data_IF_707085725323
#
_entry.id   IF_707085725323
#
_cell.length_a   1.000
_cell.length_b   1.000
_cell.length_c   1.000
_cell.angle_alpha   90.00
_cell.angle_beta   90.00
_cell.angle_gamma   90.00
#
_symmetry.space_group_name_H-M   'P 1'
#
loop_
_entity.id
_entity.type
_entity.pdbx_description
1 polymer ?
#
# COMPACT_ATOMS: atom_id res chain seq x y z
N UNK A 1 -23.14 7.51 -1.29
CA UNK A 1 -21.61 7.68 -2.00
C UNK A 1 -21.53 6.31 -2.86
N UNK A 2 -20.85 7.01 -4.47
CA UNK A 2 -20.72 6.05 -5.37
C UNK A 2 -19.93 5.42 -5.12
N UNK A 3 -20.24 3.63 -5.18
CA UNK A 3 -18.94 2.99 -5.28
C UNK A 3 -18.50 2.80 -6.34
N UNK A 4 -17.22 2.30 -6.85
CA UNK A 4 -16.51 2.19 -7.20
C UNK A 4 -16.61 1.07 -8.04
N UNK A 5 -17.12 1.02 -9.50
CA UNK A 5 -17.46 -0.08 -9.98
C UNK A 5 -16.09 -0.36 -10.14
N UNK A 6 -16.38 -2.31 -9.78
CA UNK A 6 -15.36 -3.11 -9.75
C UNK A 6 -14.70 -3.14 -11.59
N UNK A 7 -15.23 -3.04 -12.48
CA UNK A 7 -14.60 -3.15 -13.95
C UNK A 7 -14.39 -1.71 -14.01
N UNK A 8 -14.22 -0.70 -13.78
CA UNK A 8 -13.80 0.41 -13.65
C UNK A 8 -12.53 1.00 -13.05
N UNK A 9 -12.44 0.19 -11.65
CA UNK A 9 -11.12 0.18 -11.11
C UNK A 9 -9.92 -1.11 -11.82
N UNK A 10 -10.72 -2.02 -12.42
CA UNK A 10 -9.85 -2.82 -13.16
C UNK A 10 -9.17 -2.27 -14.26
N UNK A 11 -9.97 -1.50 -14.97
CA UNK A 11 -9.66 -0.73 -16.03
C UNK A 11 -8.49 0.51 -15.81
N UNK A 12 -8.71 0.82 -14.88
CA UNK A 12 -7.93 2.07 -14.07
C UNK A 12 -6.30 1.50 -13.63
N UNK A 13 -6.80 0.62 -13.12
CA UNK A 13 -5.67 0.27 -12.64
C UNK A 13 -4.78 -0.56 -13.10
N UNK A 14 -5.15 -1.11 -14.08
CA UNK A 14 -4.26 -1.91 -15.39
C UNK A 14 -4.60 -3.47 -14.94
N UNK A 15 -5.15 -3.68 -13.92
CA UNK A 15 -5.64 -5.16 -13.88
C UNK A 15 -6.36 -6.27 -14.44
N UNK A 16 -7.44 -5.86 -15.27
CA UNK A 16 -8.14 -6.02 -16.26
C UNK A 16 -7.89 -7.73 -16.99
N UNK A 17 -6.36 -7.79 -17.64
CA UNK A 17 -5.76 -8.86 -18.05
C UNK A 17 -5.62 -9.79 -16.52
N UNK A 18 -5.17 -9.42 -15.76
CA UNK A 18 -4.87 -10.44 -14.48
C UNK A 18 -6.06 -10.84 -13.61
N UNK A 19 -6.96 -10.35 -13.70
CA UNK A 19 -8.53 -10.79 -12.69
C UNK A 19 -9.66 -11.06 -13.51
N UNK A 20 -9.32 -11.30 -15.48
CA UNK A 20 -10.53 -11.60 -15.99
C UNK A 20 -11.46 -12.58 -15.72
N UNK A 21 -12.89 -12.05 -15.06
CA UNK A 21 -13.67 -13.36 -15.19
C UNK A 21 -13.56 -13.66 -13.14
N UNK A 22 -13.11 -12.57 -12.67
CA UNK A 22 -12.98 -12.36 -11.07
C UNK A 22 -13.67 -11.23 -10.38
N UNK A 23 -14.65 -10.99 -11.11
CA UNK A 23 -15.47 -10.08 -10.78
C UNK A 23 -15.94 -10.12 -9.38
N UNK A 24 -17.02 -11.24 -9.47
CA UNK A 24 -17.85 -12.30 -8.44
C UNK A 24 -17.02 -12.09 -7.17
N UNK A 25 -15.83 -12.81 -7.34
CA UNK A 25 -14.76 -12.99 -6.46
C UNK A 25 -14.37 -11.86 -5.75
N UNK A 26 -14.08 -11.03 -6.62
CA UNK A 26 -13.89 -9.40 -5.90
C UNK A 26 -15.44 -9.16 -5.18
N UNK A 27 -16.32 -9.11 -5.82
CA UNK A 27 -17.78 -8.54 -5.03
C UNK A 27 -17.86 -9.43 -3.89
N UNK A 28 -17.42 -10.60 -3.66
CA UNK A 28 -17.58 -11.50 -2.33
C UNK A 28 -16.39 -10.93 -1.37
N UNK A 29 -15.37 -10.58 -1.74
CA UNK A 29 -14.21 -10.19 -0.94
C UNK A 29 -14.38 -9.26 -0.49
N UNK A 30 -15.12 -8.03 -1.52
CA UNK A 30 -15.55 -6.54 -0.69
C UNK A 30 -16.64 -6.68 0.21
N UNK A 31 -17.41 -7.29 0.05
CA UNK A 31 -18.37 -8.21 1.19
C UNK A 31 -18.41 -8.34 2.56
N UNK A 32 -17.27 -9.48 2.33
CA UNK A 32 -16.19 -10.56 3.13
C UNK A 32 -15.54 -9.79 4.12
N UNK A 33 -14.72 -8.51 3.97
CA UNK A 33 -14.41 -7.97 4.67
C UNK A 33 -15.06 -6.52 5.39
N UNK A 34 -15.92 -6.05 4.24
CA UNK A 34 -16.90 -5.28 5.34
C UNK A 34 -17.38 -5.36 6.08
N UNK A 35 -17.59 -6.70 6.14
CA UNK A 35 -18.58 -7.77 7.42
C UNK A 35 -17.62 -7.53 8.26
N UNK A 36 -16.54 -8.77 8.29
CA UNK A 36 -15.21 -8.87 9.27
C UNK A 36 -14.75 -7.10 9.98
N UNK A 37 -14.82 -6.33 8.66
CA UNK A 37 -14.11 -4.78 9.67
C UNK A 37 -15.58 -4.43 10.56
N UNK A 38 -16.71 -4.61 10.18
CA UNK A 38 -18.00 -4.29 11.32
C UNK A 38 -17.84 -4.63 12.30
N UNK A 39 -17.47 -6.43 12.30
CA UNK A 39 -17.24 -6.87 13.61
C UNK A 39 -16.07 -6.91 14.50
N UNK A 40 -14.79 -6.43 14.14
CA UNK A 40 -13.87 -5.70 14.73
C UNK A 40 -13.99 -4.95 15.64
N UNK A 41 -13.02 -5.40 16.89
CA UNK A 41 -13.25 -4.68 17.62
C UNK A 41 -11.81 -3.32 17.38
N UNK A 42 -11.94 -1.88 17.62
CA UNK A 42 -11.07 -0.92 17.16
C UNK A 42 -9.70 -1.38 17.66
N UNK A 43 -8.78 -1.66 16.95
CA UNK A 43 -7.50 -1.73 17.34
C UNK A 43 -6.72 -0.52 17.93
N UNK A 44 -5.42 -0.66 18.66
CA UNK A 44 -4.83 -0.02 18.80
C UNK A 44 -3.89 1.00 17.86
N UNK A 45 -3.76 2.45 17.84
CA UNK A 45 -3.18 3.11 16.86
C UNK A 45 -1.94 3.31 16.72
N UNK A 46 -0.89 3.04 16.11
CA UNK A 46 0.33 3.02 15.86
C UNK A 46 0.95 4.78 15.15
N UNK A 47 0.62 5.60 16.15
CA UNK A 47 1.48 7.20 15.96
C UNK A 47 2.62 7.33 15.53
N UNK A 48 3.81 6.45 16.10
CA UNK A 48 5.55 6.47 15.90
C UNK A 48 5.75 5.17 15.21
N UNK A 49 6.92 5.18 14.28
CA UNK A 49 7.36 3.46 13.87
C UNK A 49 8.77 4.14 13.52
N UNK A 50 9.33 3.04 13.52
CA UNK A 50 11.00 2.76 13.18
C UNK A 50 11.35 2.83 11.50
N UNK A 51 12.08 3.48 11.18
CA UNK A 51 12.35 3.76 9.58
C UNK A 51 13.58 3.39 9.94
N UNK A 52 13.87 3.12 8.20
CA UNK A 52 15.31 2.33 7.87
C UNK A 52 15.64 4.29 7.88
N UNK A 53 17.73 4.42 7.69
CA UNK A 53 18.24 5.18 7.57
C UNK A 53 17.70 5.68 5.95
N UNK A 54 17.97 6.99 5.45
CA UNK A 54 17.75 7.15 4.48
C UNK A 54 19.11 7.59 3.52
N UNK A 55 19.72 7.36 2.84
CA UNK A 55 20.91 7.73 2.18
C UNK A 55 20.75 8.11 1.27
N UNK A 56 21.91 9.36 0.14
CA UNK A 56 21.76 9.76 -0.78
C UNK A 56 20.42 9.76 -2.22
N UNK A 57 19.98 10.50 -2.11
CA UNK A 57 18.58 10.29 -3.03
C UNK A 57 17.65 9.72 -2.47
N UNK A 58 17.47 9.60 -1.14
CA UNK A 58 16.17 8.66 -0.29
C UNK A 58 16.07 7.31 -0.65
N UNK A 59 17.08 6.68 -1.04
CA UNK A 59 17.06 4.73 -1.11
C UNK A 59 17.11 4.72 0.27
N UNK A 60 16.86 3.27 0.91
CA UNK A 60 17.09 2.58 2.50
C UNK A 60 18.82 2.65 1.81
N UNK A 61 19.45 3.33 3.26
CA UNK A 61 20.92 3.25 3.00
C UNK A 61 21.94 1.82 3.28
N UNK A 62 21.48 1.50 4.47
CA UNK A 62 21.85 -0.07 4.73
C UNK A 62 20.59 -1.04 5.43
N UNK A 63 20.34 -2.38 4.70
CA UNK A 63 19.40 -3.07 5.31
C UNK A 63 19.80 -3.39 6.93
N UNK A 64 18.97 -3.15 7.37
CA UNK A 64 18.62 -3.11 8.72
C UNK A 64 19.05 -1.75 9.92
N UNK A 65 19.66 -1.04 9.28
CA UNK A 65 19.83 0.56 9.87
C UNK A 65 19.14 1.19 9.89
N UNK A 66 18.51 1.22 10.89
CA UNK A 66 16.92 2.29 11.20
C UNK A 66 17.68 3.55 11.87
N UNK A 67 16.88 4.64 11.43
CA UNK A 67 17.60 6.32 11.68
C UNK A 67 16.94 6.00 13.54
N UNK A 68 17.49 6.78 13.95
CA UNK A 68 17.39 7.02 16.08
C UNK A 68 16.37 7.11 15.96
N UNK A 69 15.87 8.58 15.66
CA UNK A 69 14.62 9.05 15.99
C UNK A 69 13.31 8.12 15.28
N UNK A 70 12.16 7.66 15.57
CA UNK A 70 11.26 6.95 14.68
C UNK A 70 10.45 8.38 14.00
N UNK A 71 9.65 7.54 13.12
CA UNK A 71 8.64 8.52 12.39
C UNK A 71 7.67 8.62 13.45
N UNK A 72 7.52 10.41 13.00
CA UNK A 72 5.73 11.04 13.74
C UNK A 72 5.31 11.10 12.70
N UNK A 73 4.14 9.87 12.61
CA UNK A 73 3.13 10.39 12.10
C UNK A 73 1.79 11.65 12.17
N UNK A 74 2.26 11.66 13.45
CA UNK A 74 1.05 12.87 13.77
C UNK A 74 1.75 14.32 13.25
N UNK A 75 2.68 14.52 13.09
CA UNK A 75 3.06 15.65 11.94
C UNK A 75 2.78 16.00 11.26
N UNK A 76 2.16 14.71 10.24
CA UNK A 76 1.49 14.95 8.89
C UNK A 76 0.23 14.68 8.60
N UNK A 77 -0.18 13.94 10.03
CA UNK A 77 -1.85 13.95 10.15
C UNK A 77 -2.32 15.05 10.84
N UNK A 78 -1.56 15.34 12.04
CA UNK A 78 -2.78 15.89 13.14
C UNK A 78 -3.38 15.16 14.03
N UNK A 79 -3.27 15.06 15.00
CA UNK A 79 -3.92 13.55 15.97
C UNK A 79 -5.28 14.42 16.22
N UNK A 80 -6.78 13.87 15.90
CA UNK A 80 -7.75 14.02 16.00
C UNK A 80 -8.26 12.90 16.64
N UNK A 81 -9.54 13.03 17.29
CA UNK A 81 -10.74 11.77 16.83
C UNK A 81 -11.22 11.11 15.70
N UNK A 82 -11.10 12.19 14.64
CA UNK A 82 -11.24 11.63 13.52
C UNK A 82 -10.65 11.15 12.79
N UNK A 83 -8.82 11.13 12.74
CA UNK A 83 -7.96 11.00 12.62
C UNK A 83 -7.38 9.38 13.00
N UNK A 84 -7.23 9.48 14.63
CA UNK A 84 -7.10 8.40 14.86
C UNK A 84 -8.30 7.46 14.59
N UNK A 85 -9.47 7.41 14.78
CA UNK A 85 -10.77 6.37 14.31
C UNK A 85 -10.39 5.86 12.56
N UNK A 86 -10.17 6.73 12.14
CA UNK A 86 -9.19 6.56 10.71
C UNK A 86 -8.29 5.36 10.44
N UNK A 87 -7.17 5.94 11.39
CA UNK A 87 -5.98 4.64 11.37
C UNK A 87 -5.77 3.63 11.97
N UNK A 88 -7.03 3.74 13.17
CA UNK A 88 -7.68 2.25 13.74
C UNK A 88 -8.32 1.47 12.33
N UNK A 89 -9.17 1.82 11.80
CA UNK A 89 -9.81 1.18 10.72
C UNK A 89 -9.20 0.83 9.59
N UNK A 90 -7.86 1.95 9.29
CA UNK A 90 -6.21 1.00 8.68
C UNK A 90 -5.78 0.22 9.17
N UNK A 91 -5.76 -0.21 10.59
CA UNK A 91 -5.14 -0.75 11.25
C UNK A 91 -5.88 -2.37 10.96
N UNK A 92 -7.45 -2.72 11.21
CA UNK A 92 -7.95 -3.44 11.25
C UNK A 92 -8.01 -3.89 10.08
N UNK A 93 -7.62 -3.27 9.33
CA UNK A 93 -7.48 -3.72 7.68
C UNK A 93 -6.10 -4.72 7.13
N UNK A 94 -4.91 -3.58 8.09
CA UNK A 94 -4.29 -4.76 7.85
C UNK A 94 -4.41 -6.09 9.15
N UNK A 95 -4.62 -5.90 9.64
CA UNK A 95 -4.98 -6.99 10.85
C UNK A 95 -5.81 -7.88 10.37
N UNK A 96 -6.44 -8.10 9.36
CA UNK A 96 -7.60 -9.02 8.49
C UNK A 96 -6.48 -9.40 7.53
N UNK A 97 -5.77 -8.36 6.73
CA UNK A 97 -5.07 -9.30 5.70
C UNK A 97 -4.00 -9.81 5.79
N UNK A 98 -3.22 -9.10 7.39
CA UNK A 98 -2.27 -10.37 7.65
C UNK A 98 -2.38 -11.89 7.85
N UNK A 99 -3.88 -12.33 8.46
CA UNK A 99 -4.44 -13.71 8.43
C UNK A 99 -4.42 -14.51 7.40
N UNK A 100 -3.97 -13.92 6.26
CA UNK A 100 -3.89 -14.70 4.62
C UNK A 100 -2.83 -15.52 4.69
N UNK A 101 -1.48 -15.04 5.15
CA UNK A 101 -0.32 -15.47 5.00
C UNK A 101 -0.14 -14.95 3.50
N UNK A 102 -0.75 -14.26 2.44
CA UNK A 102 -0.25 -14.07 1.62
C UNK A 102 1.42 -13.28 1.33
N UNK A 103 1.25 -12.18 1.98
CA UNK A 103 2.30 -11.54 2.31
C UNK A 103 3.31 -11.63 3.28
N UNK A 104 4.47 -11.47 3.42
CA UNK A 104 5.44 -10.78 4.80
C UNK A 104 5.34 -9.39 5.29
N UNK A 105 5.30 -8.27 4.24
CA UNK A 105 4.99 -6.99 4.58
C UNK A 105 3.84 -6.15 3.84
N UNK A 106 3.07 -5.64 4.43
CA UNK A 106 2.27 -4.92 3.69
C UNK A 106 2.01 -3.72 4.63
N UNK A 107 1.58 -2.45 3.55
CA UNK A 107 1.58 -1.43 4.10
C UNK A 107 0.49 -0.27 3.50
N UNK A 108 -0.34 0.37 3.99
CA UNK A 108 -1.12 1.47 3.34
C UNK A 108 -0.52 2.85 3.39
N UNK A 109 -0.45 3.28 2.28
CA UNK A 109 -0.17 4.74 2.14
C UNK A 109 -0.96 5.53 1.43
N UNK A 110 -1.06 7.01 2.04
CA UNK A 110 -1.80 7.65 1.47
C UNK A 110 -0.85 8.65 0.75
N UNK A 111 -1.80 9.48 -0.58
CA UNK A 111 -0.81 10.87 -1.31
C UNK A 111 -1.27 12.02 -0.18
N UNK A 112 -0.38 13.06 0.67
CA UNK A 112 -0.26 13.66 1.28
C UNK A 112 0.63 14.86 0.92
N UNK A 113 0.80 15.97 1.37
CA UNK A 113 1.70 16.99 1.49
C UNK A 113 2.59 16.75 3.17
N UNK A 114 3.92 16.83 2.71
CA UNK A 114 3.93 16.54 4.51
C UNK A 114 4.56 17.60 4.74
N UNK A 115 5.22 17.91 6.00
CA UNK A 115 5.68 19.01 6.71
C UNK A 115 6.20 20.48 6.03
N UNK A 116 7.05 19.47 5.15
CA UNK A 116 7.95 20.35 4.03
C UNK A 116 7.33 20.59 2.87
N UNK A 117 5.71 20.78 2.41
CA UNK A 117 5.35 20.56 1.88
C UNK A 117 5.22 19.45 0.15
N UNK A 118 6.12 19.40 -0.11
CA UNK A 118 6.02 17.70 -0.78
C UNK A 118 5.29 17.09 -0.84
N UNK A 119 4.66 16.96 -1.93
CA UNK A 119 3.94 15.70 -2.42
C UNK A 119 4.35 14.01 -2.16
N UNK A 120 3.92 13.45 -1.16
CA UNK A 120 4.74 12.20 -0.95
C UNK A 120 3.19 11.17 -0.69
N UNK A 121 3.34 9.75 -0.76
CA UNK A 121 2.84 8.65 -0.05
C UNK A 121 3.25 8.56 1.42
N UNK A 122 2.59 8.80 2.37
CA UNK A 122 2.61 8.71 3.62
C UNK A 122 2.46 7.69 4.34
N UNK A 123 3.08 6.60 4.89
CA UNK A 123 2.29 5.13 5.55
C UNK A 123 1.39 5.26 6.75
N UNK A 124 0.34 4.53 6.34
CA UNK A 124 -0.67 4.76 7.66
C UNK A 124 -0.55 3.42 8.85
N UNK A 125 -0.49 2.94 8.00
CA UNK A 125 -0.39 1.10 8.59
C UNK A 125 -0.04 -0.09 8.17
N UNK A 126 0.64 -0.84 8.95
CA UNK A 126 1.45 -1.97 8.24
C UNK A 126 1.96 -2.82 8.95
N UNK A 127 2.30 -3.94 8.45
CA UNK A 127 2.91 -5.32 9.23
C UNK A 127 4.13 -5.19 8.49
N UNK A 128 4.83 -5.96 9.42
CA UNK A 128 6.49 -6.79 8.62
C UNK A 128 7.39 -6.21 8.89
N UNK A 129 8.82 -5.67 8.62
CA UNK A 129 9.62 -5.55 9.14
C UNK A 129 9.74 -3.70 8.98
N UNK A 130 10.20 -3.12 9.92
CA UNK A 130 10.51 -1.59 9.42
C UNK A 130 10.67 -1.34 8.25
N UNK A 131 10.86 -0.26 7.28
CA UNK A 131 10.58 0.32 5.82
C UNK A 131 10.28 1.52 6.05
N UNK A 132 10.07 2.10 4.98
CA UNK A 132 10.34 3.74 4.51
C UNK A 132 9.01 4.27 5.30
N UNK A 133 8.69 5.28 5.54
CA UNK A 133 7.76 6.28 5.92
C UNK A 133 7.04 7.31 4.84
N UNK A 134 7.73 7.53 4.20
CA UNK A 134 6.97 8.43 2.84
C UNK A 134 7.72 8.34 1.59
N UNK A 135 6.89 7.86 0.69
CA UNK A 135 7.77 8.02 -0.66
C UNK A 135 7.44 9.24 -1.40
N UNK A 136 8.80 9.68 -2.10
CA UNK A 136 8.25 11.29 -3.08
C UNK A 136 7.86 10.89 -3.99
N UNK A 137 6.48 11.85 -4.19
CA UNK A 137 5.98 11.56 -5.72
C UNK A 137 6.25 12.49 -6.52
N UNK A 138 7.67 12.43 -7.05
CA UNK A 138 8.10 12.85 -8.09
C UNK A 138 8.55 12.34 -9.34
N UNK A 139 8.92 12.77 -10.54
CA UNK A 139 9.16 11.48 -11.45
C UNK A 139 10.48 10.90 -11.62
N UNK A 140 11.15 11.70 -11.09
CA UNK A 140 12.82 11.27 -10.40
C UNK A 140 12.51 10.19 -10.13
N UNK A 141 12.01 10.01 -8.92
CA UNK A 141 12.11 8.71 -7.53
C UNK A 141 11.26 8.04 -8.04
N UNK A 142 10.13 8.08 -9.63
CA UNK A 142 9.50 6.75 -9.60
C UNK A 142 10.41 5.77 -10.73
N UNK A 143 11.43 6.64 -11.06
CA UNK A 143 12.10 5.87 -12.10
C UNK A 143 12.87 4.65 -10.92
N UNK A 144 12.75 4.71 -10.06
CA UNK A 144 13.49 3.53 -9.40
C UNK A 144 12.41 2.88 -8.33
N UNK A 145 11.34 3.81 -8.05
CA UNK A 145 10.07 2.91 -7.33
C UNK A 145 8.93 2.59 -7.71
N UNK A 146 8.50 1.28 -7.10
CA UNK A 146 7.48 1.23 -8.05
C UNK A 146 5.99 1.77 -7.02
N UNK A 147 6.38 1.73 -5.81
CA UNK A 147 5.50 2.88 -5.03
C UNK A 147 5.00 4.14 -5.70
N UNK A 148 6.19 4.77 -5.98
CA UNK A 148 5.65 6.52 -6.68
C UNK A 148 5.12 5.88 -7.82
N UNK A 149 5.76 5.51 -8.76
CA UNK A 149 5.15 5.06 -9.90
C UNK A 149 3.74 4.49 -10.17
N UNK A 150 3.34 3.87 -9.23
CA UNK A 150 2.05 3.89 -8.83
C UNK A 150 1.23 4.66 -8.62
N UNK A 151 2.08 6.19 -7.60
CA UNK A 151 1.58 6.84 -6.60
C UNK A 151 1.34 8.17 -7.64
N UNK A 152 2.02 7.97 -9.23
CA UNK A 152 2.37 8.96 -9.87
C UNK A 152 0.71 8.91 -10.61
N UNK A 153 1.06 7.44 -11.22
CA UNK A 153 0.34 6.86 -12.54
C UNK A 153 -1.33 6.16 -12.42
N UNK A 154 -1.13 5.64 -11.59
CA UNK A 154 -2.55 5.21 -11.06
C UNK A 154 -2.45 3.87 -11.37
N UNK A 155 -1.52 3.65 -12.18
CA UNK A 155 -1.41 2.02 -12.66
C UNK A 155 -0.41 1.08 -11.82
N UNK A 156 -1.30 0.00 -11.54
CA UNK A 156 -0.43 -1.16 -10.21
C UNK A 156 0.47 -2.00 -10.61
N UNK A 157 1.49 -2.16 -9.91
CA UNK A 157 3.00 -2.70 -10.69
C UNK A 157 2.43 -4.05 -9.94
N UNK A 158 2.37 -5.54 -10.34
CA UNK A 158 2.46 -6.98 -10.05
C UNK A 158 3.98 -7.27 -10.44
N UNK A 159 4.81 -7.93 -9.72
CA UNK A 159 6.06 -8.42 -9.71
C UNK A 159 6.19 -9.54 -9.24
N UNK A 160 5.88 -10.83 -9.54
CA UNK A 160 5.64 -12.18 -9.43
C UNK A 160 7.04 -12.38 -8.87
N UNK A 161 8.50 -12.31 -9.51
CA UNK A 161 9.92 -12.15 -9.56
C UNK A 161 10.76 -11.05 -9.75
N UNK A 162 11.07 -10.56 -8.73
CA UNK A 162 12.05 -9.75 -8.79
C UNK A 162 13.18 -10.02 -9.41
N UNK A 163 14.29 -11.02 -9.40
CA UNK A 163 15.30 -11.12 -9.89
C UNK A 163 14.71 -11.28 -11.13
N UNK A 164 14.11 -11.98 -11.61
CA UNK A 164 13.47 -12.26 -13.35
C UNK A 164 13.08 -10.61 -13.87
N UNK A 165 12.50 -9.77 -12.93
CA UNK A 165 11.74 -8.44 -13.44
C UNK A 165 13.04 -7.33 -13.56
N UNK A 166 14.31 -7.20 -12.34
CA UNK A 166 15.16 -6.72 -12.87
C UNK A 166 16.54 -7.41 -13.35
N UNK A 167 16.21 -8.37 -14.20
CA UNK A 167 17.27 -9.57 -15.13
C UNK A 167 16.58 -8.72 -16.39
N UNK A 168 15.28 -8.20 -16.71
CA UNK A 168 14.87 -8.03 -17.89
C UNK A 168 14.85 -6.14 -17.98
N UNK A 169 15.57 -5.91 -16.86
CA UNK A 169 15.78 -3.77 -16.91
C UNK A 169 14.83 -3.38 -15.82
N UNK A 170 13.92 -3.98 -15.54
CA UNK A 170 12.72 -3.40 -14.51
C UNK A 170 13.34 -2.55 -13.86
N UNK A 171 12.84 -1.72 -13.17
CA UNK A 171 12.98 -0.75 -11.95
C UNK A 171 12.65 -1.02 -10.46
N UNK A 172 13.92 -1.52 -9.78
CA UNK A 172 13.50 -1.67 -8.16
C UNK A 172 14.68 -1.24 -7.30
N UNK A 173 14.06 -0.74 -6.99
CA UNK A 173 14.85 -0.72 -5.21
C UNK A 173 14.42 -1.50 -4.22
N UNK A 174 15.40 -1.87 -3.76
CA UNK A 174 15.58 -3.33 -2.53
C UNK A 174 15.75 -2.51 -1.65
N UNK A 175 14.43 -2.44 -0.67
CA UNK A 175 14.78 -2.27 1.01
C UNK A 175 14.72 -3.54 1.53
N UNK A 176 14.22 -4.46 1.55
CA UNK A 176 14.23 -5.51 2.28
C UNK A 176 14.69 -7.10 0.94
N UNK A 177 16.24 -7.35 0.90
CA UNK A 177 16.55 -8.16 -0.15
C UNK A 177 16.06 -9.76 -0.15
N UNK A 178 14.93 -9.91 1.33
CA UNK A 178 14.48 -10.99 1.20
C UNK A 178 13.28 -11.22 0.40
N UNK A 179 12.38 -9.97 -0.18
CA UNK A 179 11.26 -9.77 -1.53
C UNK A 179 12.09 -10.48 -2.45
N UNK A 180 11.00 -11.21 -2.94
CA UNK A 180 10.76 -11.93 -3.93
C UNK A 180 9.90 -11.66 -4.78
N UNK A 181 8.45 -11.21 -4.28
CA UNK A 181 7.48 -10.66 -5.28
C UNK A 181 6.84 -9.02 -4.63
N UNK A 182 6.67 -8.62 -5.10
CA UNK A 182 5.73 -7.52 -5.00
C UNK A 182 4.15 -6.93 -5.93
N UNK A 183 3.15 -6.48 -4.80
CA UNK A 183 2.01 -6.00 -5.97
C UNK A 183 1.86 -4.88 -5.40
N UNK A 184 1.50 -3.42 -5.85
CA UNK A 184 1.41 -2.47 -5.52
C UNK A 184 0.30 -1.62 -6.03
N UNK A 185 -0.98 -1.14 -5.61
CA UNK A 185 -2.39 -1.34 -6.30
C UNK A 185 -2.48 0.13 -5.89
N UNK A 186 -2.87 0.96 -6.70
CA UNK A 186 -3.43 2.34 -6.84
C UNK A 186 -4.74 2.47 -5.76
N UNK A 187 -4.86 3.09 -5.08
CA UNK A 187 -6.72 3.51 -4.36
C UNK A 187 -7.25 4.79 -4.90
N UNK A 188 -8.18 4.87 -5.53
CA UNK A 188 -9.09 5.88 -5.81
C UNK A 188 -9.95 6.15 -5.52
N UNK A 189 -10.23 7.32 -4.76
CA UNK A 189 -11.01 8.05 -4.06
C UNK A 189 -12.48 7.66 -5.32
N UNK A 190 -13.40 8.12 -4.73
CA UNK A 190 -15.43 8.57 -5.34
C UNK A 190 -15.34 9.37 -6.81
N UNK A 191 -14.52 10.24 -6.50
CA UNK A 191 -14.32 10.80 -8.23
C UNK A 191 -13.15 10.54 -9.10
N UNK A 192 -12.54 9.02 -8.54
CA UNK A 192 -11.85 8.42 -9.24
C UNK A 192 -10.23 8.93 -9.54
N UNK A 193 -9.84 9.60 -8.01
CA UNK A 193 -8.85 10.42 -8.32
C UNK A 193 -7.18 9.16 -7.97
N UNK A 194 -6.78 9.86 -7.90
CA UNK A 194 -5.20 9.10 -6.84
C UNK A 194 -5.72 9.35 -5.07
N UNK A 195 -5.95 8.96 -4.70
CA UNK A 195 -5.90 8.94 -3.07
C UNK A 195 -4.29 8.08 -2.55
N UNK A 196 -4.28 7.30 -3.04
CA UNK A 196 -3.33 6.73 -2.23
C UNK A 196 -2.33 5.36 -2.89
N UNK A 197 -2.07 4.31 -2.05
CA UNK A 197 -1.75 2.89 -2.76
C UNK A 197 -1.54 1.98 -1.43
N UNK A 198 -1.79 0.47 -1.42
CA UNK A 198 -1.31 -0.43 -1.19
C UNK A 198 -0.09 -0.92 -2.01
N UNK A 199 0.99 -1.71 -0.44
CA UNK A 199 1.86 -2.45 -1.20
C UNK A 199 1.74 -3.62 -0.24
N UNK A 200 2.41 -4.41 -1.14
CA UNK A 200 2.18 -6.17 -0.50
C UNK A 200 3.62 -6.71 -0.72
N UNK A 201 4.50 -7.15 -0.27
CA UNK A 201 5.26 -7.57 -0.35
C UNK A 201 5.78 -9.36 0.20
N UNK A 202 6.35 -10.18 -1.02
CA UNK A 202 6.45 -11.69 0.28
C UNK A 202 7.78 -11.76 -0.26
N UNK A 203 7.98 -12.69 0.70
CA UNK A 203 9.22 -13.54 0.26
C UNK A 203 9.68 -14.63 0.06
N UNK A 204 8.53 -15.39 -0.88
CA UNK A 204 8.27 -16.19 -2.11
C UNK A 204 8.40 -15.58 -3.69
N UNK A 205 8.51 -16.47 -4.74
CA UNK A 205 7.79 -15.71 -5.42
C UNK A 205 6.76 -16.69 -5.98
N UNK A 206 6.25 -15.41 -7.21
CA UNK A 206 4.67 -16.13 -7.36
C UNK A 206 3.64 -15.71 -6.25
N UNK A 207 3.52 -15.13 -5.44
CA UNK A 207 2.84 -14.82 -4.50
C UNK A 207 1.58 -14.36 -4.80
N UNK A 208 1.41 -13.05 -6.20
CA UNK A 208 0.57 -12.28 -6.30
C UNK A 208 -0.21 -12.61 -7.59
N UNK A 209 -0.98 -13.95 -7.44
CA UNK A 209 -1.49 -14.34 -8.37
C UNK A 209 -3.26 -14.94 -8.14
N UNK A 210 -4.08 -14.39 -8.92
CA UNK A 210 -5.76 -14.66 -8.91
C UNK A 210 -5.99 -14.39 -7.61
N UNK A 211 -6.58 -15.21 -6.55
CA UNK A 211 -6.63 -14.95 -4.88
C UNK A 211 -6.43 -14.35 -4.36
N UNK A 212 -5.07 -14.30 -4.46
CA UNK A 212 -4.20 -12.78 -3.19
C UNK A 212 -4.41 -11.53 -3.76
N UNK A 213 -4.80 -11.49 -5.29
CA UNK A 213 -5.01 -10.27 -6.49
C UNK A 213 -6.31 -9.67 -5.96
N UNK A 214 -7.49 -11.10 -5.68
CA UNK A 214 -8.85 -10.82 -5.71
C UNK A 214 -8.85 -9.86 -3.81
N UNK A 215 -8.26 -10.64 -3.47
CA UNK A 215 -8.11 -9.81 -2.01
C UNK A 215 -7.61 -8.14 -1.67
N UNK A 216 -6.82 -8.05 -2.72
CA UNK A 216 -5.82 -7.00 -2.81
C UNK A 216 -6.53 -6.05 -3.32
N UNK A 217 -7.28 -6.27 -4.04
CA UNK A 217 -8.51 -5.61 -5.09
C UNK A 217 -9.51 -4.67 -4.21
N UNK A 218 -9.81 -5.96 -3.86
CA UNK A 218 -11.59 -6.24 -2.47
C UNK A 218 -11.13 -4.89 -1.48
N UNK A 219 -9.48 -5.10 -0.92
CA UNK A 219 -8.98 -4.11 -0.02
C UNK A 219 -8.97 -2.55 -0.64
N UNK A 220 -8.45 -2.38 -1.52
CA UNK A 220 -8.59 -0.92 -2.38
C UNK A 220 -9.53 -0.83 -2.62
N UNK A 221 -10.64 -1.70 -2.77
CA UNK A 221 -12.19 -0.83 -2.95
C UNK A 221 -12.67 -0.41 -1.94
N UNK A 222 -11.91 -0.61 -0.54
CA UNK A 222 -12.89 -0.09 0.95
C UNK A 222 -12.31 0.89 1.44
N UNK A 223 -10.39 0.83 1.40
CA UNK A 223 -9.81 1.61 1.39
C UNK A 223 -10.11 2.98 1.41
N UNK A 224 -10.62 3.64 0.13
CA UNK A 224 -10.77 5.49 0.31
C UNK A 224 -11.77 5.50 0.75
N UNK A 225 -12.73 5.25 1.24
CA UNK A 225 -13.84 5.47 2.24
C UNK A 225 -13.13 5.46 3.40
N UNK A 226 -12.49 4.61 4.02
CA UNK A 226 -11.55 4.92 5.37
C UNK A 226 -9.84 5.89 5.45
N UNK A 227 -9.86 6.30 4.58
CA UNK A 227 -8.42 7.27 4.66
C UNK A 227 -8.77 8.58 5.01
N UNK A 228 -8.10 8.78 6.03
CA UNK A 228 -8.29 9.92 6.96
C UNK A 228 -8.00 11.13 6.09
N UNK A 229 -9.12 12.62 6.22
CA UNK A 229 -8.73 13.84 4.74
C UNK A 229 -7.92 14.37 5.38
#
# INVERSE_FOLDING_TARGET
MAEVSINLYLEQSGLSALLEGQETAIEQAVAALKTQLAAASAPAVTWSYQVPELGEGGACSLFGQLADEPYDLAATLGKSEATTKALSQLTAVVKNYQQSNDSDWFGIYQKRQNPQGETVLVKLAYFGAASRAEFPLTAEFAQISNNSTVGLTGKAKVINDVTAYLTAGGEYYTCDPKVLSEACLPLFNSTGELAGIIDAEAFKRQAYHTDALVRLVAICLVLPDLLPA
#
